data_IF_054151269548
#
_entry.id   IF_054151269548
#
_cell.length_a   1.000
_cell.length_b   1.000
_cell.length_c   1.000
_cell.angle_alpha   90.00
_cell.angle_beta   90.00
_cell.angle_gamma   90.00
#
_symmetry.space_group_name_H-M   'P 1'
#
loop_
_entity.id
_entity.type
_entity.pdbx_description
1 polymer ?
#
# COMPACT_ATOMS: atom_id res chain seq x y z
N UNK A 1 0.08 -8.73 -1.11
CA UNK A 1 1.00 -7.95 0.18
C UNK A 1 1.29 -6.58 -0.26
N UNK A 2 0.70 -5.59 0.90
CA UNK A 2 1.03 -4.27 1.01
C UNK A 2 1.86 -3.60 1.86
N UNK A 3 2.23 -2.54 1.67
CA UNK A 3 3.17 -1.72 2.48
C UNK A 3 2.77 -0.12 2.95
N UNK A 4 2.35 -0.07 3.99
CA UNK A 4 1.75 1.16 4.43
C UNK A 4 3.24 1.81 4.98
N UNK A 5 3.53 2.95 4.72
CA UNK A 5 4.06 3.86 5.00
C UNK A 5 4.30 5.17 5.46
N UNK A 6 3.89 5.69 6.72
CA UNK A 6 3.24 6.63 7.24
C UNK A 6 1.56 7.13 7.06
N UNK A 7 1.26 5.71 6.68
CA UNK A 7 -0.22 5.93 6.72
C UNK A 7 -1.24 5.64 7.60
N UNK A 8 -1.97 6.13 8.11
CA UNK A 8 -3.32 6.10 9.04
C UNK A 8 -4.36 5.29 8.37
N UNK A 9 -4.58 3.87 8.22
CA UNK A 9 -5.46 3.49 7.65
C UNK A 9 -6.93 3.65 8.37
N UNK A 10 -7.05 4.82 8.60
CA UNK A 10 -8.52 5.13 9.22
C UNK A 10 -9.59 5.09 8.65
N UNK A 11 -10.89 5.19 8.46
CA UNK A 11 -12.52 4.71 8.30
C UNK A 11 -12.69 6.08 7.07
N UNK A 12 -11.85 7.06 6.96
CA UNK A 12 -12.25 7.86 5.79
C UNK A 12 -11.44 8.08 4.50
N UNK A 13 -9.97 7.17 4.58
CA UNK A 13 -9.28 6.89 3.41
C UNK A 13 -9.53 5.53 2.58
N UNK A 14 -10.31 4.64 3.49
CA UNK A 14 -10.53 3.27 2.79
C UNK A 14 -11.73 3.04 2.18
N UNK A 15 -13.17 3.84 2.10
CA UNK A 15 -14.14 3.79 1.79
C UNK A 15 -14.65 2.09 2.16
N UNK A 16 -15.28 2.16 2.77
CA UNK A 16 -15.07 0.54 3.07
C UNK A 16 -14.05 -0.35 3.45
N UNK A 17 -13.83 -1.26 4.44
CA UNK A 17 -12.76 -2.39 5.19
C UNK A 17 -12.70 -3.40 4.18
N UNK A 18 -12.49 -2.98 2.97
CA UNK A 18 -12.72 -3.87 1.69
C UNK A 18 -11.45 -3.81 0.53
N UNK A 19 -10.75 -2.58 1.18
CA UNK A 19 -9.21 -1.92 0.45
C UNK A 19 -8.53 -3.34 0.28
N UNK A 20 -8.04 -3.84 1.75
CA UNK A 20 -7.35 -4.96 2.33
C UNK A 20 -7.89 -6.08 2.47
N UNK A 21 -7.96 -7.39 1.68
CA UNK A 21 -8.73 -8.00 1.95
C UNK A 21 -7.93 -8.81 3.63
N UNK A 22 -8.82 -9.86 4.10
CA UNK A 22 -8.10 -9.95 5.32
C UNK A 22 -7.25 -11.57 5.08
N UNK A 23 -6.87 -11.72 3.63
CA UNK A 23 -5.49 -12.48 3.12
C UNK A 23 -4.26 -11.87 2.99
N UNK A 24 -4.63 -10.30 3.01
CA UNK A 24 -3.17 -9.47 2.21
C UNK A 24 -1.99 -9.56 3.11
N UNK A 25 -1.01 -9.78 3.21
CA UNK A 25 -0.04 -9.29 3.99
C UNK A 25 0.32 -8.22 3.84
N UNK A 26 0.03 -7.42 5.46
CA UNK A 26 0.20 -5.99 5.50
C UNK A 26 1.83 -6.43 6.12
N UNK A 27 2.62 -5.14 6.18
CA UNK A 27 3.82 -4.34 6.72
C UNK A 27 3.28 -2.85 7.00
N UNK A 28 3.27 -2.92 7.71
CA UNK A 28 2.96 -1.04 8.68
C UNK A 28 3.92 -0.75 9.30
N UNK A 29 4.68 0.54 8.80
CA UNK A 29 6.02 1.50 9.28
C UNK A 29 5.16 2.82 9.74
N UNK A 30 4.91 3.24 11.06
CA UNK A 30 4.49 4.42 11.71
C UNK A 30 5.76 4.90 12.58
N UNK A 31 5.28 6.38 12.63
CA UNK A 31 6.41 7.10 13.95
C UNK A 31 5.68 6.54 15.10
N UNK A 32 4.23 6.27 14.99
CA UNK A 32 3.64 6.18 16.21
C UNK A 32 3.29 4.79 16.27
N UNK A 33 3.31 4.01 17.46
CA UNK A 33 3.18 2.71 17.88
C UNK A 33 1.26 2.61 17.95
N UNK A 34 1.28 3.64 18.79
CA UNK A 34 -0.62 4.00 18.69
C UNK A 34 -1.20 4.03 17.52
N UNK A 35 -0.76 3.90 16.16
CA UNK A 35 -1.68 3.11 15.24
C UNK A 35 -2.12 2.05 14.64
N UNK A 36 -0.68 1.73 15.00
CA UNK A 36 -0.57 0.02 14.65
C UNK A 36 -1.73 -0.75 15.03
N UNK A 37 -2.13 -1.65 13.90
CA UNK A 37 -3.07 -2.72 14.34
C UNK A 37 -4.62 -1.76 14.76
N UNK A 38 -5.28 -0.91 15.00
CA UNK A 38 -6.17 0.26 15.13
C UNK A 38 -7.47 -0.67 14.38
N UNK A 39 -6.79 -0.82 12.50
CA UNK A 39 -7.87 -0.94 12.05
C UNK A 39 -7.40 -2.02 11.08
N UNK A 40 -6.48 -2.65 10.82
CA UNK A 40 -5.90 -3.91 10.43
C UNK A 40 -4.56 -4.08 11.23
N UNK A 41 -4.85 -5.24 11.49
CA UNK A 41 -3.67 -5.84 12.01
C UNK A 41 -2.50 -6.48 11.15
N UNK A 42 -1.83 -5.96 11.02
CA UNK A 42 -0.14 -6.00 10.34
C UNK A 42 -0.02 -7.39 10.49
N UNK A 43 1.08 -7.60 9.42
CA UNK A 43 1.90 -9.23 9.77
C UNK A 43 3.10 -9.18 10.11
N UNK A 44 3.45 -7.40 9.82
CA UNK A 44 4.63 -6.89 10.53
C UNK A 44 4.15 -5.74 10.49
N UNK A 45 4.75 -5.01 12.26
CA UNK A 45 4.70 -3.61 12.50
C UNK A 45 6.01 -3.16 12.86
N UNK A 46 6.39 -2.03 12.41
CA UNK A 46 7.47 -1.54 13.00
C UNK A 46 7.31 0.04 13.26
N UNK A 47 7.33 0.50 14.08
CA UNK A 47 7.75 1.65 14.96
C UNK A 47 8.90 2.76 14.50
N UNK A 48 8.65 3.15 13.74
CA UNK A 48 10.05 4.18 13.09
C UNK A 48 9.44 5.50 12.48
N UNK A 49 10.96 6.52 12.72
CA UNK A 49 10.57 7.42 11.61
C UNK A 49 10.93 6.84 9.84
N UNK A 50 10.52 6.64 9.25
CA UNK A 50 10.31 6.56 7.82
C UNK A 50 11.37 6.79 7.25
N UNK A 51 11.91 8.37 7.16
CA UNK A 51 13.00 8.35 6.42
C UNK A 51 14.20 7.83 7.27
N UNK A 52 14.19 6.92 8.33
CA UNK A 52 14.91 6.77 8.52
C UNK A 52 15.04 4.80 8.57
N UNK A 53 13.91 5.20 8.30
CA UNK A 53 13.59 3.02 8.21
C UNK A 53 14.08 3.14 6.47
N UNK A 54 13.47 3.95 5.84
CA UNK A 54 14.08 3.70 4.06
C UNK A 54 15.51 3.78 3.87
N UNK A 55 16.28 4.51 4.91
CA UNK A 55 17.75 4.39 4.68
C UNK A 55 18.40 3.58 4.94
N UNK A 56 17.62 2.48 5.87
CA UNK A 56 18.24 1.00 6.71
C UNK A 56 17.75 0.11 5.68
N UNK A 57 16.49 0.37 4.83
CA UNK A 57 15.74 -0.40 3.62
C UNK A 57 16.55 -0.66 2.72
N UNK A 58 16.72 0.50 1.86
CA UNK A 58 17.14 0.71 0.78
C UNK A 58 18.11 -0.49 0.38
N UNK A 59 19.65 0.09 0.86
CA UNK A 59 20.69 -1.26 0.69
C UNK A 59 20.22 -2.33 0.70
N UNK A 60 19.02 -2.83 1.43
CA UNK A 60 18.77 -4.33 1.75
C UNK A 60 18.08 -5.05 0.92
N UNK A 61 17.25 -3.96 -0.21
CA UNK A 61 16.30 -4.82 -1.16
C UNK A 61 16.79 -4.61 -2.10
N UNK A 62 16.76 -5.43 -3.13
CA UNK A 62 16.93 -5.72 -4.91
C UNK A 62 15.46 -5.28 -5.25
N UNK A 63 16.02 -4.91 -6.18
CA UNK A 63 14.99 -4.05 -7.59
C UNK A 63 14.18 -5.66 -8.26
N UNK A 64 12.96 -5.53 -7.98
CA UNK A 64 12.18 -6.65 -8.58
C UNK A 64 11.43 -6.01 -9.48
N UNK A 65 12.09 -6.02 -10.86
CA UNK A 65 11.26 -6.21 -12.02
C UNK A 65 10.09 -7.25 -12.78
N UNK A 66 8.74 -7.27 -11.88
CA UNK A 66 8.65 -8.51 -12.26
C UNK A 66 7.34 -8.04 -13.89
N UNK A 67 7.51 -8.82 -14.59
CA UNK A 67 6.74 -8.34 -16.04
C UNK A 67 5.84 -8.42 -15.97
N UNK A 68 4.79 -9.48 -15.29
CA UNK A 68 3.90 -9.86 -15.87
C UNK A 68 2.79 -8.61 -14.95
N UNK A 69 3.73 -8.39 -13.26
CA UNK A 69 2.87 -7.22 -12.65
C UNK A 69 3.02 -6.38 -13.31
N UNK A 70 3.90 -5.63 -13.90
CA UNK A 70 3.52 -4.48 -14.22
C UNK A 70 2.81 -4.02 -15.50
N UNK A 71 2.57 -4.99 -16.66
CA UNK A 71 1.63 -5.24 -17.25
C UNK A 71 0.44 -5.34 -16.78
N UNK A 72 0.32 -5.91 -15.86
CA UNK A 72 -1.08 -6.27 -15.28
C UNK A 72 -1.23 -4.55 -14.82
N UNK A 73 -0.58 -3.81 -13.80
CA UNK A 73 -0.72 -2.57 -13.19
C UNK A 73 -1.41 -1.69 -14.72
N UNK A 74 -0.67 -1.87 -15.69
CA UNK A 74 -0.83 -0.76 -17.29
C UNK A 74 -1.75 -0.84 -17.61
N UNK A 75 -2.36 -2.23 -17.81
CA UNK A 75 -3.70 -2.71 -18.29
C UNK A 75 -4.92 -2.38 -17.53
N UNK A 76 -4.93 -2.26 -16.19
CA UNK A 76 -5.75 -1.90 -15.41
C UNK A 76 -6.27 -0.69 -15.00
N UNK A 77 -4.58 0.30 -15.12
CA UNK A 77 -4.32 1.49 -15.63
C UNK A 77 -5.42 2.12 -16.73
N UNK A 78 -5.17 1.66 -17.57
CA UNK A 78 -5.86 1.97 -19.11
C UNK A 78 -7.29 1.86 -18.84
N UNK A 79 -7.93 0.20 -18.62
CA UNK A 79 -8.78 0.46 -18.47
C UNK A 79 -9.18 1.32 -17.24
N UNK A 80 -9.54 1.73 -16.01
CA UNK A 80 -9.74 2.33 -15.42
C UNK A 80 -10.11 3.91 -15.92
N UNK A 81 -8.96 4.56 -16.63
CA UNK A 81 -8.91 5.71 -17.28
C UNK A 81 -9.71 5.73 -18.47
N UNK A 82 -10.15 4.77 -19.22
CA UNK A 82 -11.57 4.24 -19.95
C UNK A 82 -12.52 4.99 -19.48
N UNK A 83 -12.82 3.40 -18.31
CA UNK A 83 -14.29 3.70 -17.73
C UNK A 83 -14.23 5.28 -17.06
N UNK A 84 -13.55 5.66 -16.18
CA UNK A 84 -13.62 7.03 -15.88
C UNK A 84 -13.19 8.15 -16.46
N UNK A 85 -13.28 8.50 -17.96
CA UNK A 85 -13.33 9.44 -18.92
C UNK A 85 -15.11 9.46 -19.39
N UNK A 86 -15.70 10.48 -19.21
CA UNK A 86 -16.86 10.68 -19.86
C UNK A 86 -16.82 10.68 -21.67
N UNK A 87 -17.60 10.00 -21.58
CA UNK A 87 -17.79 9.63 -23.34
C UNK A 87 -18.82 11.20 -23.81
N UNK A 88 -17.83 11.73 -24.54
CA UNK A 88 -18.67 12.93 -25.30
C UNK A 88 -19.35 12.60 -26.02
N UNK A 89 -20.55 13.21 -25.60
CA UNK A 89 -21.75 13.15 -27.14
C UNK A 89 -21.61 14.35 -27.63
#
# INVERSE_FOLDING_TARGET
MVLGLGTRFSQITTQEYTLLTDTANLIHVDISPDEIGKVHTPSLAIAADINEFLKHLLPNIEANNNPTRIQLVSTLHEQYIEYSTPKQD
#
